data_IF_280519411761
#
_entry.id   IF_280519411761
#
_cell.length_a   1.000
_cell.length_b   1.000
_cell.length_c   1.000
_cell.angle_alpha   90.00
_cell.angle_beta   90.00
_cell.angle_gamma   90.00
#
_symmetry.space_group_name_H-M   'P 1'
#
loop_
_entity.id
_entity.type
_entity.pdbx_description
1 polymer ?
#
# COMPACT_ATOMS: atom_id res chain seq x y z
N UNK A 1 -14.49 -10.89 19.40
CA UNK A 1 -14.73 -10.54 18.36
C UNK A 1 -13.62 -9.55 17.95
N UNK A 2 -13.19 -8.57 19.23
CA UNK A 2 -12.17 -7.59 19.63
C UNK A 2 -10.72 -8.39 19.81
N UNK A 3 -10.83 -9.72 20.00
CA UNK A 3 -10.06 -10.26 20.27
C UNK A 3 -9.08 -10.37 18.91
N UNK A 4 -10.22 -11.03 17.80
CA UNK A 4 -9.68 -11.43 16.37
C UNK A 4 -9.12 -10.26 16.11
N UNK A 5 -10.03 -8.99 16.16
CA UNK A 5 -9.55 -7.94 15.28
C UNK A 5 -7.83 -7.42 16.16
N UNK A 6 -7.50 -7.36 17.14
CA UNK A 6 -6.23 -7.07 17.71
C UNK A 6 -5.26 -8.24 17.29
N UNK A 7 -5.69 -9.16 16.76
CA UNK A 7 -4.90 -10.28 16.28
C UNK A 7 -4.28 -9.97 15.23
N UNK A 8 -5.26 -9.47 14.48
CA UNK A 8 -5.05 -9.10 12.69
C UNK A 8 -4.36 -8.21 12.58
N UNK A 9 -4.65 -6.91 13.66
CA UNK A 9 -4.23 -5.58 13.41
C UNK A 9 -2.94 -5.97 13.49
N UNK A 10 -2.46 -6.65 14.59
CA UNK A 10 -0.98 -7.21 14.83
C UNK A 10 -0.57 -7.65 14.01
N UNK A 11 -0.72 -8.65 13.27
CA UNK A 11 -0.49 -9.47 12.04
C UNK A 11 0.06 -8.94 10.97
N UNK A 12 -0.68 -7.89 10.71
CA UNK A 12 -0.64 -6.91 9.64
C UNK A 12 0.23 -5.92 10.24
N UNK A 13 0.77 -5.47 10.79
CA UNK A 13 1.72 -4.51 11.42
C UNK A 13 3.14 -4.97 11.34
N UNK A 14 3.28 -6.43 11.73
CA UNK A 14 4.58 -7.40 11.69
C UNK A 14 4.72 -7.96 10.09
N UNK A 15 3.80 -8.12 9.36
CA UNK A 15 3.49 -8.13 8.20
C UNK A 15 3.87 -7.33 7.15
N UNK A 16 3.90 -6.01 7.10
CA UNK A 16 4.08 -4.45 6.95
C UNK A 16 5.34 -4.39 7.23
N UNK A 17 5.82 -4.46 8.58
CA UNK A 17 7.58 -3.68 8.82
C UNK A 17 8.56 -5.13 8.28
N UNK A 18 7.77 -6.24 7.50
CA UNK A 18 8.89 -7.04 7.00
C UNK A 18 9.56 -5.98 5.68
N UNK A 19 8.93 -5.33 5.41
CA UNK A 19 8.99 -4.66 3.94
C UNK A 19 8.74 -3.12 3.80
N UNK A 20 8.51 -2.57 5.07
CA UNK A 20 8.91 -1.55 5.43
C UNK A 20 9.75 -0.69 6.19
N UNK A 21 10.88 -0.20 6.13
CA UNK A 21 12.27 0.18 7.26
C UNK A 21 11.71 1.16 8.16
N UNK A 22 10.81 2.03 7.91
CA UNK A 22 10.31 2.79 8.52
C UNK A 22 9.04 2.44 9.84
N UNK A 23 8.23 1.38 9.15
CA UNK A 23 7.63 0.72 9.76
C UNK A 23 8.14 -0.13 11.27
N UNK A 24 9.28 -0.82 10.72
CA UNK A 24 9.94 -1.53 11.42
C UNK A 24 10.99 -1.20 12.86
N UNK A 25 11.35 -0.21 11.71
CA UNK A 25 11.99 0.69 13.23
C UNK A 25 10.96 1.20 14.51
N UNK A 26 9.82 1.82 14.10
CA UNK A 26 9.00 2.46 14.43
C UNK A 26 8.35 0.83 15.93
N UNK A 27 8.02 -0.13 14.56
CA UNK A 27 7.73 -1.68 15.79
C UNK A 27 8.78 -2.38 16.85
N UNK A 28 9.96 -1.93 16.45
CA UNK A 28 11.05 -2.22 17.43
C UNK A 28 11.34 -1.66 18.45
N UNK A 29 10.46 -0.11 18.61
CA UNK A 29 11.12 0.89 19.38
C UNK A 29 9.86 0.93 20.33
N UNK A 30 8.58 0.90 20.00
CA UNK A 30 7.34 0.71 20.49
C UNK A 30 6.10 0.36 19.67
N UNK A 31 5.54 -0.79 19.88
CA UNK A 31 4.85 -1.93 18.96
C UNK A 31 3.54 -1.38 19.83
N UNK A 32 3.33 -0.73 20.79
CA UNK A 32 2.00 -0.03 21.00
C UNK A 32 1.51 1.34 20.79
N UNK A 33 2.37 1.53 20.38
CA UNK A 33 2.28 3.17 19.98
C UNK A 33 2.19 3.44 18.57
N UNK A 34 1.92 2.58 17.37
CA UNK A 34 1.87 2.56 16.03
C UNK A 34 0.36 3.52 15.70
N UNK A 35 0.59 4.67 15.19
CA UNK A 35 -0.62 5.51 14.91
C UNK A 35 -1.14 4.79 13.74
N UNK A 36 -2.36 5.15 13.42
CA UNK A 36 -2.89 4.50 12.61
C UNK A 36 -2.91 5.03 10.84
N UNK A 37 -2.07 6.63 11.22
CA UNK A 37 -1.25 7.50 10.40
C UNK A 37 0.21 6.53 10.17
N UNK A 38 0.51 6.23 10.35
CA UNK A 38 2.50 5.31 10.34
C UNK A 38 2.03 4.29 9.73
N UNK A 39 0.87 3.47 10.08
CA UNK A 39 0.56 2.30 9.20
C UNK A 39 0.15 2.71 7.91
N UNK A 40 -0.72 3.92 7.78
CA UNK A 40 -1.58 3.78 6.70
C UNK A 40 -0.49 4.23 5.43
N UNK A 41 0.20 5.47 5.98
CA UNK A 41 1.68 5.47 5.38
C UNK A 41 3.11 4.43 5.05
N UNK A 42 2.79 3.51 5.74
CA UNK A 42 3.79 2.47 5.16
C UNK A 42 3.31 1.46 4.63
N UNK A 43 1.93 0.85 4.47
CA UNK A 43 1.03 0.29 3.47
C UNK A 43 1.34 1.00 2.41
N UNK A 44 1.18 2.33 1.83
CA UNK A 44 1.27 3.30 0.82
C UNK A 44 3.00 2.65 0.32
N UNK A 45 3.75 3.35 1.11
CA UNK A 45 5.06 2.91 0.15
C UNK A 45 5.50 1.24 -0.12
N UNK A 46 5.29 0.60 0.96
CA UNK A 46 5.03 -0.74 0.29
C UNK A 46 3.87 -1.13 -1.12
N UNK A 47 3.03 -0.67 -1.23
CA UNK A 47 2.32 -1.06 -2.24
C UNK A 47 2.98 -0.40 -3.11
N UNK A 48 3.24 1.08 -3.26
CA UNK A 48 3.77 1.59 -4.59
C UNK A 48 5.17 0.51 -5.29
N UNK A 49 6.20 0.22 -3.93
CA UNK A 49 7.26 -0.60 -4.20
C UNK A 49 6.41 -1.99 -4.50
N UNK A 50 5.62 -2.31 -4.79
CA UNK A 50 5.20 -3.65 -4.98
C UNK A 50 5.79 -4.59 -4.09
N UNK A 51 5.94 -4.72 -2.65
CA UNK A 51 6.68 -5.26 -1.54
C UNK A 51 4.87 -5.78 -0.74
N UNK A 52 4.01 -4.90 -1.13
CA UNK A 52 2.77 -5.54 -0.18
C UNK A 52 1.37 -5.13 -0.95
N UNK A 53 0.38 -6.30 -0.66
CA UNK A 53 -0.76 -5.80 -1.62
C UNK A 53 -2.09 -5.84 -0.49
N UNK A 54 -2.72 -4.45 -0.24
CA UNK A 54 -3.47 -4.37 0.56
C UNK A 54 -4.94 -5.38 -0.11
N UNK A 55 -5.16 -6.40 0.76
CA UNK A 55 -6.88 -7.37 0.79
C UNK A 55 -7.46 -6.26 1.92
N UNK A 56 -8.79 -6.49 0.54
CA UNK A 56 -10.13 -5.94 1.08
C UNK A 56 -11.12 -7.30 1.00
N UNK A 57 -12.30 -6.76 2.40
CA UNK A 57 -13.16 -7.69 1.61
C UNK A 57 -14.74 -6.76 1.66
N UNK A 58 -15.45 -7.40 0.98
CA UNK A 58 -16.95 -7.02 0.58
C UNK A 58 -16.99 -8.31 -0.71
N UNK A 59 -18.66 -7.21 -0.66
CA UNK A 59 -19.76 -8.45 -1.59
C UNK A 59 -20.20 -7.02 -2.23
N UNK A 60 -19.58 -7.22 -4.00
CA UNK A 60 -20.09 -5.63 -5.23
C UNK A 60 -21.75 -6.14 -5.40
N UNK A 61 -21.70 -7.35 -5.53
CA UNK A 61 -23.07 -8.22 -5.75
C UNK A 61 -24.28 -7.74 -4.49
N UNK A 62 -23.86 -7.23 -3.48
CA UNK A 62 -24.51 -6.87 -2.25
C UNK A 62 -24.51 -5.45 -1.76
N UNK A 63 -23.44 -4.60 -2.45
CA UNK A 63 -23.19 -3.43 -2.41
C UNK A 63 -22.58 -2.89 -1.38
N UNK A 64 -21.85 -3.93 -0.75
CA UNK A 64 -20.91 -4.13 0.95
C UNK A 64 -19.59 -3.77 0.57
N UNK A 65 -19.14 -3.16 1.00
CA UNK A 65 -17.63 -3.15 1.23
C UNK A 65 -16.61 -2.65 -0.16
N UNK A 66 -17.36 -1.84 -0.96
CA UNK A 66 -16.91 -1.75 -2.41
C UNK A 66 -16.53 -0.04 -1.56
N UNK A 67 -17.19 0.45 -0.75
CA UNK A 67 -16.78 1.82 -0.29
C UNK A 67 -15.05 2.29 0.30
N UNK A 68 -15.14 1.57 1.54
CA UNK A 68 -13.64 1.50 1.73
C UNK A 68 -12.67 0.83 0.69
N UNK A 69 -13.18 -0.39 -0.01
CA UNK A 69 -12.14 -0.10 -1.26
C UNK A 69 -12.04 0.86 -2.04
N UNK A 70 -12.60 1.76 -2.08
CA UNK A 70 -12.66 2.81 -3.26
C UNK A 70 -11.68 4.35 -2.66
N UNK A 71 -12.09 4.35 -1.31
CA UNK A 71 -11.08 4.98 -0.21
C UNK A 71 -9.82 4.19 -0.21
N UNK A 72 -9.61 3.22 -0.29
CA UNK A 72 -7.81 2.74 -0.05
C UNK A 72 -7.23 2.67 -1.52
N UNK A 73 -8.18 2.82 -3.16
CA UNK A 73 -8.04 2.94 -4.32
C UNK A 73 -6.83 4.38 -4.09
N UNK A 74 -7.78 5.68 -2.99
CA UNK A 74 -7.23 7.06 -3.29
C UNK A 74 -5.68 7.12 -2.24
N UNK A 75 -5.91 5.84 -0.89
CA UNK A 75 -4.65 6.40 -0.32
C UNK A 75 -3.46 5.53 -0.42
N UNK A 76 -3.64 4.47 -1.19
CA UNK A 76 -2.73 3.46 -1.46
C UNK A 76 -2.20 3.55 -2.84
N UNK A 77 -2.84 3.32 -4.14
CA UNK A 77 -2.28 3.63 -5.10
C UNK A 77 -1.65 5.03 -5.41
N UNK A 78 -0.73 4.77 -6.38
CA UNK A 78 0.37 5.99 -6.86
C UNK A 78 -0.54 6.74 -7.79
N UNK A 79 -0.49 7.91 -7.68
CA UNK A 79 -0.65 8.58 -8.94
C UNK A 79 0.17 8.75 -10.26
N UNK A 80 -0.75 8.93 -11.05
CA UNK A 80 0.39 8.99 -12.68
C UNK A 80 1.54 9.73 -12.29
N UNK A 81 1.52 10.67 -11.99
CA UNK A 81 2.67 11.34 -11.53
C UNK A 81 3.93 11.12 -10.58
N UNK A 82 3.37 10.08 -9.58
CA UNK A 82 4.48 9.54 -8.97
C UNK A 82 5.07 8.55 -9.58
N UNK A 83 4.82 7.99 -10.81
CA UNK A 83 5.49 6.95 -11.73
C UNK A 83 6.13 7.26 -12.80
N UNK A 84 7.48 7.30 -12.79
CA UNK A 84 7.90 7.03 -14.17
C UNK A 84 7.63 6.64 -15.64
N UNK A 85 6.98 6.99 -16.07
CA UNK A 85 6.54 6.74 -18.18
C UNK A 85 7.40 6.57 -18.73
N UNK A 86 7.27 5.20 -19.85
CA UNK A 86 8.33 5.07 -20.84
C UNK A 86 7.65 4.80 -22.20
N UNK A 87 8.47 5.47 -23.07
CA UNK A 87 7.77 4.95 -24.41
C UNK A 87 8.99 4.57 -25.47
N UNK A 88 8.84 3.82 -26.08
CA UNK A 88 9.59 3.34 -27.43
C UNK A 88 9.25 4.33 -28.72
N UNK A 89 10.54 4.47 -28.76
CA UNK A 89 11.17 5.65 -30.13
C UNK A 89 11.40 4.62 -31.13
N UNK A 90 10.11 4.93 -32.26
CA UNK A 90 10.35 3.64 -33.38
C UNK A 90 11.38 4.30 -34.20
N UNK A 91 11.79 5.95 -34.30
CA UNK A 91 12.66 6.07 -35.21
C UNK A 91 14.40 6.13 -34.74
N UNK A 92 14.51 5.59 -33.73
CA UNK A 92 15.47 5.00 -32.62
C UNK A 92 15.48 4.09 -32.50
N UNK A 93 15.76 2.67 -33.12
CA UNK A 93 15.70 1.50 -32.78
C UNK A 93 14.76 0.98 -31.12
N UNK A 94 13.56 1.54 -30.70
CA UNK A 94 12.81 1.67 -30.09
C UNK A 94 13.61 2.02 -28.86
N UNK A 95 14.46 3.12 -28.66
CA UNK A 95 14.97 3.39 -27.29
C UNK A 95 14.04 4.14 -26.42
N UNK A 96 14.11 3.54 -25.12
CA UNK A 96 13.38 4.41 -23.48
C UNK A 96 13.52 5.79 -23.67
N UNK A 97 12.11 6.37 -24.31
CA UNK A 97 12.22 7.71 -23.90
C UNK A 97 11.58 7.91 -22.85
N UNK A 98 11.31 8.85 -21.28
CA UNK A 98 10.66 9.38 -20.48
C UNK A 98 9.68 10.27 -20.66
N UNK A 99 8.41 9.57 -20.72
CA UNK A 99 7.48 10.49 -20.37
C UNK A 99 6.97 11.62 -19.49
N UNK A 100 7.59 12.97 -19.58
CA UNK A 100 7.13 14.11 -19.22
C UNK A 100 5.89 14.35 -18.91
#
# INVERSE_FOLDING_TARGET
MEALVVEKRRELIETVSDVDDILAEAFLSDDENISDADLEGAIRRATIARKFIPVFMGSAFKNKGVQPLLDGVVSYLPCPTEVSNYALDQSKNEEKVELT
#
